data_IF_796219907718
#
_entry.id   IF_796219907718
#
_cell.length_a   1.000
_cell.length_b   1.000
_cell.length_c   1.000
_cell.angle_alpha   90.00
_cell.angle_beta   90.00
_cell.angle_gamma   90.00
#
_symmetry.space_group_name_H-M   'P 1'
#
loop_
_entity.id
_entity.type
_entity.pdbx_description
1 polymer ?
#
# COMPACT_ATOMS: atom_id res chain seq x y z
N UNK A 1 9.99 -7.93 -51.16
CA UNK A 1 10.98 -6.59 -50.80
C UNK A 1 10.91 -6.50 -49.22
N UNK A 2 11.84 -6.87 -48.49
CA UNK A 2 12.17 -6.40 -47.33
C UNK A 2 12.58 -5.28 -46.93
N UNK A 3 12.26 -4.35 -46.25
CA UNK A 3 12.38 -3.35 -45.66
C UNK A 3 13.48 -3.12 -44.56
N UNK A 4 14.89 -3.31 -44.44
CA UNK A 4 15.96 -3.03 -43.42
C UNK A 4 15.87 -1.75 -43.07
N UNK A 5 15.14 -1.35 -41.82
CA UNK A 5 15.07 -0.10 -40.97
C UNK A 5 16.74 -0.36 -40.27
N UNK A 6 17.80 0.06 -40.38
CA UNK A 6 18.81 0.06 -39.90
C UNK A 6 18.67 1.34 -38.87
N UNK A 7 18.34 1.28 -37.45
CA UNK A 7 18.52 2.24 -36.79
C UNK A 7 19.95 2.54 -35.56
N UNK A 8 21.03 2.96 -36.08
CA UNK A 8 21.68 3.12 -35.53
C UNK A 8 21.61 4.59 -34.22
N UNK A 9 21.35 3.96 -33.13
CA UNK A 9 21.05 5.10 -31.85
C UNK A 9 22.47 4.80 -31.45
N UNK A 10 22.88 6.06 -31.27
CA UNK A 10 24.43 6.63 -30.61
C UNK A 10 24.72 5.96 -29.64
N UNK A 11 25.97 5.62 -29.51
CA UNK A 11 27.14 5.19 -28.35
C UNK A 11 27.67 5.99 -27.97
N UNK A 12 27.26 7.18 -27.31
CA UNK A 12 27.69 8.48 -27.21
C UNK A 12 27.53 9.32 -25.58
N UNK A 13 27.27 8.87 -24.49
CA UNK A 13 26.68 9.19 -23.42
C UNK A 13 27.16 8.74 -22.24
N UNK A 14 28.53 8.48 -22.14
CA UNK A 14 29.05 7.94 -20.57
C UNK A 14 28.95 9.14 -19.89
N UNK A 15 28.19 9.32 -19.07
CA UNK A 15 27.87 10.04 -17.74
C UNK A 15 28.58 9.08 -16.86
N UNK A 16 29.85 10.04 -16.17
CA UNK A 16 30.91 9.93 -15.47
C UNK A 16 29.79 9.99 -14.44
N UNK A 17 29.60 9.06 -13.86
CA UNK A 17 28.73 8.97 -12.27
C UNK A 17 29.84 9.18 -11.37
N UNK A 18 31.06 10.75 -11.11
CA UNK A 18 31.47 11.13 -10.17
C UNK A 18 31.35 11.05 -9.13
N UNK A 19 31.84 10.04 -8.31
CA UNK A 19 31.67 9.79 -6.83
C UNK A 19 31.77 10.70 -6.12
N UNK A 20 30.57 11.41 -6.17
CA UNK A 20 29.96 12.27 -4.61
C UNK A 20 30.44 11.70 -3.10
N UNK A 21 31.06 12.39 -2.60
CA UNK A 21 31.82 12.49 -1.13
C UNK A 21 30.89 12.95 -0.66
N UNK A 22 30.07 12.60 0.21
CA UNK A 22 28.49 13.15 0.61
C UNK A 22 29.45 13.70 1.98
N UNK A 23 29.45 15.17 2.13
CA UNK A 23 30.24 16.09 2.66
C UNK A 23 29.08 16.08 4.11
N UNK A 24 28.25 15.74 5.05
CA UNK A 24 27.71 15.84 5.96
C UNK A 24 27.89 17.92 6.53
N UNK A 25 27.81 18.29 6.09
CA UNK A 25 28.38 19.54 6.37
C UNK A 25 27.73 20.53 5.78
N UNK A 26 27.12 21.92 6.73
CA UNK A 26 26.49 23.12 6.13
C UNK A 26 24.93 22.23 5.65
N UNK A 27 24.25 22.36 6.88
CA UNK A 27 22.81 23.31 7.28
C UNK A 27 23.16 24.52 8.07
N UNK A 28 23.82 25.27 8.07
CA UNK A 28 24.24 26.33 8.70
C UNK A 28 22.85 27.04 7.67
N UNK A 29 21.99 27.37 9.23
CA UNK A 29 20.90 28.91 9.67
C UNK A 29 20.29 29.05 8.58
N UNK A 30 18.30 29.24 9.18
CA UNK A 30 18.16 30.41 8.87
C UNK A 30 16.36 30.19 9.78
N UNK A 31 16.45 31.22 10.84
CA UNK A 31 15.33 31.53 11.92
C UNK A 31 14.34 31.19 12.50
N UNK A 32 15.09 30.81 13.48
CA UNK A 32 14.56 30.50 14.74
C UNK A 32 13.56 31.93 15.36
N UNK A 33 12.46 32.10 15.21
CA UNK A 33 11.68 32.83 15.86
C UNK A 33 11.54 32.25 17.70
N UNK A 34 12.45 32.95 17.94
CA UNK A 34 12.36 32.93 19.81
C UNK A 34 11.33 33.82 20.12
N UNK A 35 10.43 33.44 20.39
CA UNK A 35 9.38 34.15 20.87
C UNK A 35 9.44 33.46 22.99
N UNK A 36 10.07 34.75 23.14
CA UNK A 36 10.75 34.96 24.29
C UNK A 36 9.46 34.70 25.78
N UNK A 37 10.24 33.19 26.31
CA UNK A 37 9.22 33.01 27.64
C UNK A 37 9.84 33.28 28.96
N UNK A 38 9.78 34.13 29.75
CA UNK A 38 10.56 34.51 30.97
C UNK A 38 10.98 33.01 31.56
N UNK A 39 12.29 33.00 32.05
CA UNK A 39 13.14 32.40 33.10
C UNK A 39 12.78 32.64 34.38
N UNK A 40 11.91 32.24 35.48
CA UNK A 40 11.93 32.59 37.16
C UNK A 40 10.81 31.69 37.24
N UNK A 41 11.32 30.15 37.35
CA UNK A 41 11.28 29.96 38.99
C UNK A 41 12.28 28.89 39.23
N UNK A 42 13.11 28.90 39.36
CA UNK A 42 14.45 27.98 40.11
C UNK A 42 13.88 27.33 42.23
N UNK A 43 13.54 26.34 42.06
CA UNK A 43 14.37 25.76 43.78
C UNK A 43 12.28 25.51 44.57
N UNK A 44 12.11 23.89 44.48
CA UNK A 44 12.06 22.83 45.85
C UNK A 44 11.35 22.12 45.62
N UNK A 45 12.05 21.11 46.13
CA UNK A 45 11.16 19.56 46.43
C UNK A 45 11.19 18.42 45.53
N UNK A 46 11.01 17.97 46.36
CA UNK A 46 11.86 16.24 46.68
C UNK A 46 12.10 15.26 46.08
N UNK A 47 12.72 14.22 46.40
CA UNK A 47 12.77 13.14 46.40
C UNK A 47 11.88 12.06 46.09
N UNK A 48 11.46 12.11 44.58
CA UNK A 48 10.54 10.38 44.49
C UNK A 48 11.46 9.96 43.44
N UNK A 49 12.59 9.61 44.10
CA UNK A 49 13.61 8.27 44.24
C UNK A 49 12.45 7.07 44.41
N UNK A 50 11.33 6.70 43.59
CA UNK A 50 10.77 5.10 44.00
C UNK A 50 9.53 5.05 42.84
N UNK A 51 9.69 3.88 41.97
CA UNK A 51 8.71 3.14 41.28
C UNK A 51 8.78 3.86 39.73
N UNK A 52 9.82 3.40 39.19
CA UNK A 52 9.68 3.45 37.67
C UNK A 52 9.70 1.65 37.52
N UNK A 53 8.00 1.65 37.87
CA UNK A 53 7.51 0.33 37.43
C UNK A 53 7.99 -0.16 36.15
N UNK A 54 9.13 -0.78 35.73
CA UNK A 54 8.93 -1.20 34.16
C UNK A 54 7.75 -2.33 34.52
N UNK A 55 6.36 -1.90 33.80
CA UNK A 55 5.58 -2.27 33.23
C UNK A 55 5.98 -2.63 31.95
N UNK A 56 6.37 -4.10 32.10
CA UNK A 56 6.75 -5.12 30.93
C UNK A 56 5.14 -4.88 30.49
N UNK A 57 4.94 -4.84 29.57
CA UNK A 57 3.73 -4.73 28.68
C UNK A 57 3.63 -5.65 28.15
N UNK A 58 2.37 -6.37 28.16
CA UNK A 58 2.45 -7.80 26.92
C UNK A 58 2.19 -7.55 25.73
N UNK A 59 2.60 -7.25 24.93
CA UNK A 59 1.85 -7.25 23.54
C UNK A 59 1.27 -8.16 23.22
N UNK A 60 -0.20 -7.73 23.18
CA UNK A 60 -1.07 -8.97 22.68
C UNK A 60 -1.20 -9.13 21.30
N UNK A 61 -1.02 -10.22 20.41
CA UNK A 61 -0.94 -9.86 19.15
C UNK A 61 -2.49 -10.24 18.64
N UNK A 62 -3.38 -10.89 18.96
CA UNK A 62 -4.47 -10.74 18.99
C UNK A 62 -5.17 -9.62 18.69
N UNK A 63 -4.88 -8.50 19.83
CA UNK A 63 -5.34 -6.81 19.99
C UNK A 63 -5.14 -6.18 18.78
N UNK A 64 -4.09 -6.57 18.10
CA UNK A 64 -3.37 -5.66 16.88
C UNK A 64 -4.25 -6.56 16.08
N UNK A 65 -4.11 -7.52 15.79
CA UNK A 65 -4.88 -8.14 14.53
C UNK A 65 -5.89 -7.92 14.17
N UNK A 66 -6.93 -7.79 15.29
CA UNK A 66 -8.61 -7.39 15.57
C UNK A 66 -8.62 -6.01 14.85
N UNK A 67 -7.94 -4.90 15.45
CA UNK A 67 -7.72 -3.61 15.10
C UNK A 67 -6.96 -3.08 13.61
N UNK A 68 -6.37 -4.30 13.22
CA UNK A 68 -5.45 -4.17 11.52
C UNK A 68 -7.21 -4.59 10.82
N UNK A 69 -7.59 -5.92 11.15
CA UNK A 69 -9.46 -5.68 10.76
C UNK A 69 -10.08 -4.69 10.39
N UNK A 70 -10.67 -4.10 11.77
CA UNK A 70 -11.53 -3.58 12.15
C UNK A 70 -10.94 -1.73 10.83
N UNK A 71 -9.48 -1.55 10.95
CA UNK A 71 -9.38 -0.29 10.14
C UNK A 71 -9.00 -1.15 8.75
N UNK A 72 -8.64 -1.80 8.45
CA UNK A 72 -8.93 -2.26 7.03
C UNK A 72 -10.34 -2.17 6.70
N UNK A 73 -11.48 -2.93 7.12
CA UNK A 73 -12.77 -2.86 6.97
C UNK A 73 -13.17 -1.14 6.92
N UNK A 74 -13.12 -0.33 7.75
CA UNK A 74 -13.43 1.21 7.73
C UNK A 74 -12.98 1.54 6.63
N UNK A 75 -11.65 1.01 6.27
CA UNK A 75 -10.86 2.15 4.91
C UNK A 75 -11.60 2.03 3.62
N UNK A 76 -12.09 0.68 3.46
CA UNK A 76 -12.65 -0.04 2.37
C UNK A 76 -12.12 -0.37 1.21
N UNK A 77 -12.59 -0.46 0.43
CA UNK A 77 -11.75 -1.59 -1.02
C UNK A 77 -11.49 -2.82 -0.64
N UNK A 78 -11.24 -3.13 0.42
CA UNK A 78 -11.50 -4.89 0.81
C UNK A 78 -12.02 -4.95 1.91
N UNK A 79 -12.58 -5.85 2.09
CA UNK A 79 -13.32 -7.29 3.42
C UNK A 79 -12.54 -8.11 3.59
N UNK A 80 -11.89 -7.70 5.20
CA UNK A 80 -10.92 -8.64 5.73
C UNK A 80 -12.07 -9.78 6.70
N UNK A 81 -11.42 -10.69 6.51
CA UNK A 81 -12.61 -11.92 7.77
C UNK A 81 -11.60 -12.27 8.34
N UNK A 82 -10.58 -12.58 8.26
CA UNK A 82 -9.63 -13.03 9.92
C UNK A 82 -8.58 -12.02 9.81
N UNK A 83 -7.71 -11.92 10.39
CA UNK A 83 -6.08 -11.66 10.49
C UNK A 83 -5.48 -12.29 11.66
N UNK A 84 -3.96 -12.71 11.05
CA UNK A 84 -3.37 -13.91 11.72
C UNK A 84 -2.10 -13.34 12.15
N UNK A 85 -1.22 -12.74 13.04
CA UNK A 85 -0.26 -12.19 13.64
C UNK A 85 0.31 -13.91 14.24
N UNK A 86 1.62 -13.35 13.85
CA UNK A 86 2.83 -15.05 15.05
C UNK A 86 1.85 -14.46 16.61
N UNK A 87 2.09 -15.51 17.02
CA UNK A 87 1.88 -15.85 18.76
C UNK A 87 2.79 -15.54 19.67
N UNK A 88 4.05 -15.79 19.10
CA UNK A 88 5.56 -14.96 19.63
C UNK A 88 6.08 -13.79 18.88
N UNK A 89 5.62 -12.64 19.76
CA UNK A 89 6.38 -11.28 19.03
C UNK A 89 7.81 -11.04 19.69
N UNK A 90 8.34 -10.65 19.77
CA UNK A 90 9.31 -9.72 21.00
C UNK A 90 9.44 -8.61 20.65
N UNK A 91 8.65 -7.58 21.40
CA UNK A 91 8.39 -6.45 21.94
C UNK A 91 9.42 -5.77 21.91
N UNK A 92 10.07 -5.18 20.97
CA UNK A 92 10.77 -4.34 20.42
C UNK A 92 11.08 -3.32 19.66
N UNK A 93 10.67 -2.04 20.32
CA UNK A 93 10.69 -1.26 19.53
C UNK A 93 11.18 -0.23 18.14
N UNK A 94 10.94 -0.58 17.15
CA UNK A 94 11.33 -0.42 15.91
C UNK A 94 11.74 -1.66 15.21
N UNK A 95 10.91 -2.74 16.09
CA UNK A 95 11.09 -4.20 15.21
C UNK A 95 9.88 -4.53 14.41
N UNK A 96 9.69 -5.26 13.25
CA UNK A 96 8.75 -5.46 12.26
C UNK A 96 8.52 -6.67 12.50
N UNK A 97 6.94 -7.09 12.57
CA UNK A 97 6.60 -8.41 12.07
C UNK A 97 5.58 -8.56 11.11
N UNK A 98 5.55 -9.82 10.23
CA UNK A 98 4.30 -9.55 9.21
C UNK A 98 3.05 -10.49 9.85
N UNK A 99 2.09 -9.90 9.65
CA UNK A 99 1.07 -10.29 9.93
C UNK A 99 0.27 -11.08 8.33
N UNK A 100 -0.74 -12.04 8.59
CA UNK A 100 -1.43 -12.17 7.27
C UNK A 100 -3.28 -12.11 7.21
N UNK A 101 -3.54 -11.22 6.82
CA UNK A 101 -5.03 -11.11 5.92
C UNK A 101 -5.32 -12.22 5.20
N UNK A 102 -6.56 -12.51 5.56
CA UNK A 102 -7.45 -13.10 4.80
C UNK A 102 -8.40 -12.71 4.38
N UNK A 103 -9.00 -12.60 2.80
CA UNK A 103 -9.74 -11.94 2.82
C UNK A 103 -11.07 -13.39 1.91
N UNK A 104 -10.63 -14.29 1.60
CA UNK A 104 -11.59 -15.43 1.69
C UNK A 104 -10.41 -16.59 1.68
N UNK A 105 -11.27 -17.95 1.47
CA UNK A 105 -10.42 -19.17 1.83
C UNK A 105 -9.71 -19.49 0.93
N UNK A 106 -9.47 -18.93 -0.14
CA UNK A 106 -8.26 -18.80 -1.02
C UNK A 106 -7.12 -17.69 -1.08
N UNK A 107 -7.66 -16.88 -0.60
CA UNK A 107 -6.75 -15.28 -0.44
C UNK A 107 -6.67 -14.82 0.27
N UNK A 108 -5.25 -14.69 0.55
CA UNK A 108 -4.44 -14.00 1.85
C UNK A 108 -3.35 -13.24 1.06
N UNK A 109 -3.18 -12.16 2.13
CA UNK A 109 -2.18 -11.15 2.24
C UNK A 109 -1.24 -10.79 3.25
N UNK A 110 0.11 -10.68 2.82
CA UNK A 110 1.21 -10.13 4.22
C UNK A 110 0.69 -8.30 4.21
N UNK A 111 0.31 -8.42 5.91
CA UNK A 111 0.63 -7.08 6.56
C UNK A 111 1.52 -6.85 7.17
N UNK A 112 2.83 -5.87 7.21
CA UNK A 112 4.10 -5.80 7.64
C UNK A 112 3.69 -4.49 8.87
N UNK A 113 3.86 -5.18 10.53
CA UNK A 113 3.61 -4.07 11.24
C UNK A 113 4.85 -3.98 11.91
N UNK A 114 5.02 -2.84 12.28
CA UNK A 114 6.11 -2.06 12.96
C UNK A 114 5.64 -1.45 14.37
N UNK A 115 6.29 -2.02 15.37
CA UNK A 115 6.22 -1.52 16.87
C UNK A 115 6.82 -0.68 16.60
N UNK A 116 6.24 0.67 17.33
CA UNK A 116 6.50 2.09 17.04
C UNK A 116 7.28 2.10 18.68
N UNK A 117 6.44 1.52 20.00
CA UNK A 117 6.91 1.92 21.16
C UNK A 117 6.57 0.18 21.58
N UNK A 118 6.78 -0.35 23.19
CA UNK A 118 6.61 -1.19 24.06
C UNK A 118 5.02 -0.87 25.01
N UNK A 119 4.50 -0.05 24.03
CA UNK A 119 3.22 0.23 24.51
C UNK A 119 1.85 -0.72 23.79
N UNK A 120 2.41 -1.30 22.73
CA UNK A 120 1.38 -1.68 21.67
C UNK A 120 0.99 -0.61 20.77
N UNK A 121 1.39 0.81 20.69
CA UNK A 121 1.30 1.69 19.49
C UNK A 121 2.25 1.07 18.35
N UNK A 122 1.89 0.69 17.10
CA UNK A 122 2.01 -0.01 15.90
C UNK A 122 1.76 0.96 15.01
N UNK A 123 2.33 1.02 14.06
CA UNK A 123 2.57 1.48 12.35
C UNK A 123 1.96 -0.07 11.70
N UNK A 124 1.18 0.05 10.74
CA UNK A 124 0.89 -1.11 9.86
C UNK A 124 0.95 -0.78 8.21
N UNK A 125 1.27 -1.50 7.20
CA UNK A 125 1.65 -1.06 6.02
C UNK A 125 1.01 -2.43 5.57
N UNK A 126 0.02 -2.24 4.10
CA UNK A 126 -0.29 -3.89 3.07
C UNK A 126 0.96 -3.47 1.80
N UNK A 127 1.53 -4.33 2.33
CA UNK A 127 2.86 -4.77 0.97
C UNK A 127 1.95 -4.91 -0.16
N UNK A 128 2.08 -4.41 -1.58
CA UNK A 128 1.82 -4.42 -2.59
C UNK A 128 1.85 -6.14 -3.21
N UNK A 129 0.93 -6.87 -3.35
CA UNK A 129 0.96 -8.49 -3.84
C UNK A 129 0.07 -8.18 -5.16
N UNK A 130 0.12 -9.70 -5.50
CA UNK A 130 -0.89 -10.27 -6.87
C UNK A 130 -1.82 -10.12 -6.55
N UNK A 131 -2.41 -9.90 -4.91
CA UNK A 131 -3.84 -9.86 -4.74
C UNK A 131 -4.58 -8.90 -4.46
N UNK A 132 -3.60 -7.75 -3.76
CA UNK A 132 -3.65 -6.90 -3.32
C UNK A 132 -2.60 -5.59 -3.38
N UNK A 133 -3.45 -4.44 -4.02
CA UNK A 133 -2.88 -3.47 -4.55
C UNK A 133 -2.79 -1.62 -3.18
N UNK A 134 -1.82 -1.14 -2.95
CA UNK A 134 -1.82 -0.30 -1.63
C UNK A 134 -1.59 1.13 -2.77
N UNK A 135 -2.72 1.94 -3.16
CA UNK A 135 -3.04 2.77 -4.07
C UNK A 135 -2.25 4.30 -3.97
N UNK A 136 -2.39 4.39 -1.99
CA UNK A 136 -1.75 5.02 -1.48
C UNK A 136 -0.03 5.18 -1.84
N UNK A 137 0.30 4.32 -1.99
CA UNK A 137 2.08 3.67 -1.87
C UNK A 137 2.30 3.90 -3.50
N UNK A 138 1.27 3.73 -4.56
CA UNK A 138 1.67 3.88 -5.92
C UNK A 138 1.12 5.21 -6.18
N UNK A 139 0.56 5.90 -5.79
CA UNK A 139 0.36 7.10 -6.02
C UNK A 139 1.57 8.13 -5.80
N UNK A 140 2.26 7.47 -4.99
CA UNK A 140 3.05 8.48 -3.86
C UNK A 140 4.56 7.75 -4.90
N UNK A 141 4.46 6.31 -4.92
CA UNK A 141 6.14 6.35 -6.19
C UNK A 141 5.61 7.28 -7.50
N UNK A 142 4.31 7.03 -7.70
CA UNK A 142 4.32 7.89 -9.52
C UNK A 142 4.96 9.40 -9.35
N UNK A 143 4.14 10.27 -8.13
CA UNK A 143 4.60 11.20 -7.51
C UNK A 143 5.90 11.31 -7.82
N UNK A 144 6.79 10.98 -7.04
CA UNK A 144 8.18 10.86 -6.83
C UNK A 144 9.10 10.83 -8.21
N UNK A 145 9.09 9.39 -8.95
CA UNK A 145 8.95 9.30 -10.37
C UNK A 145 8.70 10.53 -11.63
N UNK A 146 7.62 11.23 -11.84
CA UNK A 146 7.06 11.95 -12.39
C UNK A 146 8.18 13.21 -11.91
N UNK A 147 7.74 13.40 -10.58
CA UNK A 147 9.01 14.49 -10.22
C UNK A 147 10.64 14.72 -10.66
N UNK A 148 11.01 13.27 -10.69
CA UNK A 148 12.44 13.73 -11.16
C UNK A 148 12.35 13.57 -13.01
N UNK A 149 11.43 12.94 -13.47
CA UNK A 149 11.84 13.49 -14.98
C UNK A 149 11.12 14.67 -15.81
N UNK A 150 10.33 15.36 -14.55
CA UNK A 150 9.71 16.11 -15.53
C UNK A 150 10.54 17.39 -14.55
N UNK A 151 10.69 17.73 -13.53
CA UNK A 151 11.05 18.63 -12.31
C UNK A 151 9.92 19.52 -11.66
N UNK A 152 8.75 18.89 -12.05
CA UNK A 152 7.41 19.36 -11.36
C UNK A 152 6.64 18.78 -10.26
N UNK A 153 6.34 19.23 -9.69
CA UNK A 153 5.35 18.41 -8.80
C UNK A 153 3.78 17.85 -9.65
N UNK A 154 3.50 16.28 -9.29
CA UNK A 154 2.44 16.58 -10.12
C UNK A 154 1.73 15.62 -9.16
N UNK A 155 -0.18 16.05 -9.29
CA UNK A 155 -1.12 15.27 -8.22
C UNK A 155 -1.29 14.12 -9.20
N UNK A 156 -1.30 13.42 -8.66
CA UNK A 156 -1.72 11.78 -8.94
C UNK A 156 -2.68 10.93 -8.07
N UNK A 157 -3.91 10.55 -8.55
CA UNK A 157 -5.36 9.67 -8.15
C UNK A 157 -5.19 8.64 -8.54
N UNK A 158 -5.25 7.34 -7.99
CA UNK A 158 -5.34 5.94 -8.32
C UNK A 158 -6.77 5.36 -7.88
N UNK A 159 -7.58 6.09 -7.20
CA UNK A 159 -8.92 5.67 -6.85
C UNK A 159 -9.21 6.46 -5.64
N UNK A 160 -10.24 5.87 -5.04
CA UNK A 160 -11.32 6.74 -3.64
C UNK A 160 -10.68 6.15 -2.50
N UNK A 161 -10.27 4.50 -2.66
CA UNK A 161 -9.85 3.84 -1.91
C UNK A 161 -8.53 3.54 -1.61
N UNK A 162 -7.95 3.45 -0.43
CA UNK A 162 -6.51 2.89 -0.32
C UNK A 162 -6.09 1.57 -0.83
N UNK A 163 -7.12 1.30 -0.68
CA UNK A 163 -6.65 -0.85 -1.54
C UNK A 163 -7.35 -1.11 -2.31
N UNK A 164 -7.01 -1.82 -3.26
CA UNK A 164 -7.80 -2.20 -4.57
C UNK A 164 -7.21 -3.92 -4.55
N UNK A 165 -8.28 -5.06 -4.56
CA UNK A 165 -8.38 -6.44 -4.69
C UNK A 165 -7.67 -6.21 -6.45
N UNK A 166 -7.17 -6.86 -6.95
CA UNK A 166 -6.33 -7.31 -7.92
C UNK A 166 -6.59 -8.89 -8.58
N UNK A 167 -6.28 -8.89 -9.24
CA UNK A 167 -6.68 -10.02 -10.20
C UNK A 167 -5.29 -10.47 -10.97
N UNK A 168 -4.49 -11.18 -11.50
CA UNK A 168 -3.22 -11.42 -12.41
C UNK A 168 -3.60 -10.76 -14.05
N UNK A 169 -3.16 -10.17 -14.12
CA UNK A 169 -2.86 -9.62 -15.71
C UNK A 169 -4.36 -8.04 -15.86
N UNK A 170 -4.98 -7.71 -14.54
CA UNK A 170 -5.74 -6.74 -14.09
C UNK A 170 -4.67 -5.34 -14.75
N UNK A 171 -5.90 -4.25 -15.39
CA UNK A 171 -5.12 -3.04 -15.59
C UNK A 171 -5.87 -2.18 -15.29
N UNK A 172 -5.71 -0.64 -14.52
CA UNK A 172 -6.39 0.30 -14.43
C UNK A 172 -5.94 2.10 -14.51
N UNK A 173 -6.56 2.60 -14.46
CA UNK A 173 -6.21 3.77 -15.08
C UNK A 173 -6.10 5.12 -13.82
N UNK A 174 -4.70 5.53 -13.52
CA UNK A 174 -4.95 6.68 -12.07
C UNK A 174 -4.87 7.87 -13.45
N UNK A 175 -5.85 9.05 -12.70
CA UNK A 175 -5.30 10.07 -13.35
C UNK A 175 -4.61 11.08 -12.60
N UNK A 176 -4.18 12.32 -13.38
CA UNK A 176 -3.14 13.02 -12.78
C UNK A 176 -3.06 14.23 -13.43
N UNK A 177 -2.72 15.39 -13.12
CA UNK A 177 -2.75 16.77 -13.28
C UNK A 177 -1.29 17.65 -13.34
N UNK A 178 -0.64 17.96 -14.52
CA UNK A 178 0.19 17.99 -14.39
C UNK A 178 0.10 19.69 -14.95
N UNK A 179 0.99 20.90 -14.02
CA UNK A 179 0.51 22.48 -15.07
C UNK A 179 -0.87 22.78 -15.44
N UNK A 180 -2.21 21.99 -14.84
CA UNK A 180 -3.72 22.22 -14.79
C UNK A 180 -3.73 21.46 -16.05
N UNK A 181 -2.85 20.62 -16.57
CA UNK A 181 -3.54 19.79 -17.93
C UNK A 181 -3.69 18.29 -17.66
N UNK A 182 -4.72 17.92 -17.36
CA UNK A 182 -5.08 16.61 -16.95
C UNK A 182 -4.02 15.15 -17.99
N UNK A 183 -3.83 14.28 -17.87
CA UNK A 183 -3.42 12.86 -17.97
C UNK A 183 -3.71 11.78 -17.59
N UNK A 184 -3.66 10.61 -17.71
CA UNK A 184 -3.88 9.25 -17.51
C UNK A 184 -2.62 8.43 -17.23
N UNK A 185 -2.52 7.78 -16.37
CA UNK A 185 -1.69 6.77 -16.05
C UNK A 185 -2.00 5.12 -16.49
N UNK A 186 -1.87 4.35 -17.55
CA UNK A 186 -2.51 3.06 -17.52
C UNK A 186 -1.68 2.40 -16.75
N UNK A 187 -1.95 1.79 -15.66
CA UNK A 187 -1.08 0.68 -14.81
C UNK A 187 -1.84 -0.83 -15.07
N UNK A 188 -0.56 -1.70 -15.60
CA UNK A 188 -1.05 -2.77 -15.96
C UNK A 188 -0.40 -3.69 -14.16
N UNK A 189 -0.78 -4.51 -13.86
CA UNK A 189 -0.38 -5.72 -13.11
C UNK A 189 0.04 -6.93 -13.81
N UNK A 190 1.25 -7.53 -13.94
CA UNK A 190 1.90 -9.08 -14.81
C UNK A 190 0.97 -10.22 -13.76
N UNK A 191 1.42 -11.00 -13.89
CA UNK A 191 0.78 -12.40 -13.31
C UNK A 191 1.59 -12.63 -12.14
N UNK A 192 3.07 -11.79 -11.65
CA UNK A 192 3.72 -12.29 -10.65
C UNK A 192 3.02 -10.53 -9.59
N UNK A 193 2.43 -9.92 -10.52
CA UNK A 193 2.17 -9.02 -9.44
C UNK A 193 2.96 -7.74 -9.14
N UNK A 194 3.74 -7.92 -10.01
CA UNK A 194 4.53 -6.32 -10.38
C UNK A 194 3.70 -5.84 -11.13
N UNK A 195 3.62 -4.21 -10.86
CA UNK A 195 3.08 -2.96 -11.36
C UNK A 195 4.14 -2.30 -12.74
N UNK A 196 3.30 -2.52 -13.89
CA UNK A 196 4.09 -1.69 -15.06
C UNK A 196 3.01 -0.61 -15.15
N UNK A 197 3.87 0.36 -15.85
CA UNK A 197 2.51 1.57 -15.80
C UNK A 197 3.35 2.16 -17.30
N UNK A 198 2.24 2.93 -17.99
CA UNK A 198 2.76 4.12 -19.00
C UNK A 198 2.09 5.11 -19.26
N UNK A 199 2.85 6.43 -19.15
CA UNK A 199 1.80 7.38 -19.07
C UNK A 199 1.49 7.44 -20.90
N UNK A 200 0.18 7.22 -20.66
CA UNK A 200 -1.10 7.93 -22.02
C UNK A 200 -0.90 9.08 -21.77
N UNK A 201 -0.72 9.75 -22.62
CA UNK A 201 -0.87 11.21 -22.53
C UNK A 201 -2.23 11.41 -23.36
N UNK A 202 -3.41 11.48 -22.77
CA UNK A 202 -4.67 11.38 -23.51
C UNK A 202 -4.72 12.42 -24.83
N UNK A 203 -4.61 12.68 -25.91
CA UNK A 203 -4.50 13.20 -26.70
C UNK A 203 -5.96 14.35 -26.55
N UNK A 204 -5.82 15.50 -26.42
CA UNK A 204 -7.08 16.26 -26.33
C UNK A 204 -7.97 16.03 -26.87
N UNK A 205 -8.88 14.92 -26.41
CA UNK A 205 -10.27 14.86 -27.14
C UNK A 205 -10.84 16.21 -27.75
N UNK A 206 -10.43 16.84 -28.66
CA UNK A 206 -11.09 18.02 -29.51
C UNK A 206 -12.73 18.20 -29.09
N UNK A 207 -13.24 19.01 -27.44
CA UNK A 207 -14.01 18.87 -27.36
C UNK A 207 -15.58 18.60 -28.30
N UNK A 208 -15.26 17.10 -27.93
CA UNK A 208 -16.90 16.96 -28.86
C UNK A 208 -17.80 17.95 -29.36
N UNK A 209 -17.90 18.61 -30.40
CA UNK A 209 -18.94 19.97 -30.37
C UNK A 209 -20.19 19.13 -29.89
N UNK A 210 -20.27 20.18 -28.77
CA UNK A 210 -22.12 20.12 -28.48
C UNK A 210 -22.85 20.16 -29.45
N UNK A 211 -23.39 18.57 -29.52
CA UNK A 211 -24.33 18.81 -31.11
C UNK A 211 -25.41 19.71 -30.11
N UNK A 212 -26.01 21.39 -30.85
CA UNK A 212 -26.83 21.55 -30.25
C UNK A 212 -27.95 20.91 -30.50
N UNK A 213 -28.69 20.97 -30.00
CA UNK A 213 -30.55 20.37 -29.91
C UNK A 213 -30.48 20.97 -28.90
N UNK A 214 -31.13 22.34 -28.88
CA UNK A 214 -32.47 23.00 -28.29
C UNK A 214 -33.79 22.00 -28.77
N UNK A 215 -34.54 21.99 -28.16
CA UNK A 215 -35.79 22.00 -28.63
C UNK A 215 -36.34 21.17 -26.94
N UNK A 216 -36.87 22.69 -26.21
CA UNK A 216 -38.50 23.34 -26.84
C UNK A 216 -39.61 22.75 -26.74
N UNK A 217 -39.84 22.96 -25.22
CA UNK A 217 -41.22 22.01 -24.89
C UNK A 217 -41.77 22.60 -23.61
N UNK A 218 -42.61 23.08 -23.14
CA UNK A 218 -43.48 23.43 -21.96
C UNK A 218 -44.04 21.61 -22.03
N UNK A 219 -44.41 21.53 -21.02
CA UNK A 219 -45.85 20.95 -19.77
C UNK A 219 -45.30 20.23 -18.66
N UNK A 220 -45.98 20.12 -17.24
CA UNK A 220 -46.81 21.27 -17.08
C UNK A 220 -47.10 20.30 -15.87
N UNK A 221 -47.59 20.98 -14.78
CA UNK A 221 -47.97 20.83 -13.11
C UNK A 221 -49.10 19.66 -13.04
N UNK A 222 -49.04 18.93 -12.27
CA UNK A 222 -50.05 17.69 -11.79
C UNK A 222 -49.56 16.81 -10.84
N UNK A 223 -50.72 16.43 -9.99
CA UNK A 223 -50.25 15.95 -8.53
C UNK A 223 -49.99 14.36 -8.38
N UNK A 224 -49.55 13.52 -7.65
CA UNK A 224 -50.52 13.84 -6.35
C UNK A 224 -50.08 12.73 -5.48
N UNK A 225 -50.47 12.80 -4.17
CA UNK A 225 -50.26 12.15 -2.78
C UNK A 225 -50.63 10.42 -3.06
N UNK A 226 -50.17 9.95 -2.17
CA UNK A 226 -50.81 8.24 -1.85
C UNK A 226 -49.81 7.00 -2.10
N UNK A 227 -49.42 5.86 -1.58
CA UNK A 227 -50.13 5.82 -0.46
C UNK A 227 -49.44 4.52 0.31
N UNK A 228 -49.21 4.72 1.39
CA UNK A 228 -48.87 2.71 2.49
C UNK A 228 -49.03 1.78 1.53
N UNK A 229 -47.22 1.04 1.84
CA UNK A 229 -47.99 -0.33 1.92
C UNK A 229 -47.32 -1.04 3.10
N UNK A 230 -48.07 -1.48 3.99
CA UNK A 230 -48.13 -2.45 4.91
C UNK A 230 -48.12 -4.23 4.25
N UNK A 231 -47.50 -4.98 4.89
CA UNK A 231 -47.35 -5.97 4.95
C UNK A 231 -46.85 -7.26 4.06
N UNK A 232 -46.30 -7.83 4.37
CA UNK A 232 -46.62 -9.15 4.50
C UNK A 232 -45.07 -10.07 4.81
N UNK A 233 -45.64 -10.65 6.52
CA UNK A 233 -44.87 -12.14 6.80
C UNK A 233 -43.87 -13.00 6.17
N UNK A 234 -43.11 -13.34 7.73
CA UNK A 234 -42.35 -14.20 7.76
C UNK A 234 -43.26 -15.63 7.02
N UNK A 235 -42.23 -17.15 6.76
CA UNK A 235 -42.99 -17.90 7.89
C UNK A 235 -41.00 -18.48 8.52
N UNK A 236 -41.34 -18.95 9.67
CA UNK A 236 -40.80 -19.74 10.16
C UNK A 236 -40.24 -21.03 9.63
N UNK A 237 -39.38 -21.75 9.32
CA UNK A 237 -38.57 -23.32 9.36
C UNK A 237 -37.58 -23.87 10.40
N UNK A 238 -38.15 -24.68 11.21
CA UNK A 238 -37.92 -25.77 11.75
C UNK A 238 -37.54 -26.79 11.50
N UNK A 239 -35.80 -27.20 11.79
CA UNK A 239 -35.77 -28.52 11.71
C UNK A 239 -34.79 -28.99 10.76
N UNK A 240 -33.11 -29.37 10.91
CA UNK A 240 -33.45 -30.73 11.30
C UNK A 240 -31.77 -31.10 11.64
N UNK A 241 -31.31 -31.62 13.06
CA UNK A 241 -30.49 -32.98 13.20
C UNK A 241 -30.09 -33.40 12.26
N UNK A 242 -28.63 -33.60 12.13
CA UNK A 242 -27.86 -35.22 11.58
C UNK A 242 -26.15 -34.80 12.18
N UNK A 243 -26.06 -35.08 12.66
CA UNK A 243 -24.97 -35.63 12.73
C UNK A 243 -24.11 -36.75 12.31
N UNK A 244 -22.49 -37.35 11.36
CA UNK A 244 -21.92 -38.46 11.76
C UNK A 244 -20.84 -38.35 12.76
N UNK A 245 -20.61 -38.76 13.38
CA UNK A 245 -19.34 -39.06 13.99
C UNK A 245 -18.95 -40.26 13.07
N UNK A 246 -17.33 -39.97 13.32
CA UNK A 246 -16.44 -41.09 12.94
C UNK A 246 -15.62 -41.27 11.79
N UNK A 247 -14.05 -41.07 12.27
CA UNK A 247 -12.77 -41.16 11.01
C UNK A 247 -11.81 -40.87 12.03
N UNK A 248 -11.21 -42.02 12.70
CA UNK A 248 -10.14 -42.12 13.05
C UNK A 248 -8.77 -41.63 12.14
N UNK A 249 -7.63 -40.91 12.55
CA UNK A 249 -6.47 -40.91 12.04
C UNK A 249 -5.69 -41.80 12.39
N UNK A 250 -5.13 -42.89 11.69
CA UNK A 250 -4.13 -44.00 11.80
C UNK A 250 -2.89 -43.11 10.96
N UNK A 251 -1.83 -43.24 11.13
CA UNK A 251 -0.67 -43.49 10.74
C UNK A 251 0.19 -42.14 10.48
N UNK A 252 1.61 -41.80 11.46
CA UNK A 252 2.62 -41.42 11.00
C UNK A 252 3.17 -42.17 10.00
N UNK A 253 3.67 -41.51 9.13
CA UNK A 253 5.51 -42.07 9.83
C UNK A 253 6.30 -40.51 9.86
N UNK A 254 7.31 -40.61 10.85
CA UNK A 254 8.59 -40.10 10.32
C UNK A 254 9.09 -40.11 9.54
N UNK A 255 9.45 -39.21 8.72
CA UNK A 255 11.20 -38.63 8.06
C UNK A 255 11.73 -37.49 8.28
N UNK A 256 12.63 -37.55 8.81
CA UNK A 256 13.85 -37.01 9.24
C UNK A 256 14.41 -36.80 7.65
N UNK A 257 14.18 -35.23 6.98
CA UNK A 257 15.34 -34.82 6.31
C UNK A 257 15.72 -33.23 6.18
N UNK A 258 16.71 -33.14 6.83
CA UNK A 258 17.75 -31.83 7.06
C UNK A 258 17.92 -31.00 5.65
N UNK A 259 17.26 -29.89 5.32
CA UNK A 259 17.81 -29.33 4.17
C UNK A 259 19.54 -28.68 4.34
N UNK A 260 20.46 -29.22 3.71
CA UNK A 260 21.91 -28.96 3.59
C UNK A 260 22.27 -27.84 3.65
N UNK A 261 22.39 -26.79 4.61
CA UNK A 261 23.40 -25.29 3.44
C UNK A 261 23.98 -25.51 2.44
N UNK A 262 23.57 -25.51 1.45
CA UNK A 262 24.25 -25.06 -0.20
C UNK A 262 24.81 -23.96 0.08
N UNK A 263 25.66 -23.44 0.32
CA UNK A 263 26.69 -22.07 -0.05
C UNK A 263 26.52 -21.74 -1.40
N UNK A 264 25.54 -20.40 -2.30
CA UNK A 264 25.99 -20.53 -3.23
C UNK A 264 27.04 -19.10 -2.79
N UNK A 265 28.26 -19.42 -3.43
CA UNK A 265 29.43 -18.60 -3.89
C UNK A 265 28.66 -17.77 -5.31
N UNK A 266 28.70 -16.70 -4.71
CA UNK A 266 28.49 -15.87 -6.20
C UNK A 266 29.39 -15.54 -7.06
N UNK A 267 29.96 -15.78 -7.88
CA UNK A 267 31.38 -15.93 -9.25
C UNK A 267 31.48 -14.19 -9.17
N UNK A 268 32.29 -13.61 -8.93
CA UNK A 268 32.64 -12.13 -9.24
C UNK A 268 32.17 -11.57 -10.77
N UNK A 269 32.30 -10.30 -10.74
CA UNK A 269 31.99 -9.68 -10.85
C UNK A 269 33.41 -8.40 -11.50
N UNK A 270 34.09 -9.53 -12.27
CA UNK A 270 35.48 -9.26 -12.78
C UNK A 270 34.53 -7.61 -13.60
N UNK A 271 35.61 -6.26 -13.43
CA UNK A 271 35.74 -5.76 -14.62
C UNK A 271 36.85 -5.40 -14.95
N UNK A 272 36.57 -5.78 -16.48
CA UNK A 272 37.96 -5.50 -17.18
C UNK A 272 38.76 -4.09 -16.77
N UNK A 273 39.65 -4.04 -16.57
CA UNK A 273 40.67 -2.65 -16.51
C UNK A 273 41.05 -2.00 -18.04
N UNK A 274 40.29 -1.06 -18.09
CA UNK A 274 40.57 -0.45 -19.71
C UNK A 274 42.11 0.81 -19.53
N UNK A 275 42.92 0.05 -19.60
CA UNK A 275 44.25 1.02 -20.00
C UNK A 275 44.09 1.45 -21.45
N UNK A 276 43.82 2.93 -21.26
CA UNK A 276 43.82 3.72 -22.75
C UNK A 276 45.31 4.11 -22.76
N UNK A 277 46.04 3.16 -24.29
CA UNK A 277 47.10 4.08 -24.93
C UNK A 277 46.60 5.17 -26.16
#
# INVERSE_FOLDING_TARGET
MPFLVDSEIGKDGFIDNKKGEFDPSHSKTMLRSTVMLPRSILLLLPAWLGFVLMACGTIEPNKIAEKIKEDLNKQGGVTVKTVKCPEEVNPKSGESFDCRAEIDVTKSFPIRVKLKDNRGNVDWEVLNTKVILNLKGLESQFKEALKTQAGTDVDVKCGTTPYRLNKPGDSFECTMMKQGKPGVILVKLDPEGNVNWNEVIEIPVAKAPELGKQVGGDQKAGGKTGDKNAAQSSPSGTAATASPSGGSPTASPSATASPTTENIVNPGNELPDVTND
#
